data_IF_381512425064
#
_entry.id   IF_381512425064
#
_cell.length_a   1.000
_cell.length_b   1.000
_cell.length_c   1.000
_cell.angle_alpha   90.00
_cell.angle_beta   90.00
_cell.angle_gamma   90.00
#
_symmetry.space_group_name_H-M   'P 1'
#
loop_
_entity.id
_entity.type
_entity.pdbx_description
1 polymer ?
#
# COMPACT_ATOMS: atom_id res chain seq x y z
N UNK A 1 15.05 23.03 -42.52
CA UNK A 1 13.72 22.16 -42.83
C UNK A 1 13.94 21.59 -41.34
N UNK A 2 13.02 22.63 -40.55
CA UNK A 2 12.81 22.49 -39.39
C UNK A 2 11.78 21.09 -39.32
N UNK A 3 12.32 20.05 -38.88
CA UNK A 3 11.28 18.81 -38.45
C UNK A 3 11.07 19.14 -36.83
N UNK A 4 9.37 19.73 -36.74
CA UNK A 4 8.29 19.65 -36.15
C UNK A 4 8.07 18.42 -35.58
N UNK A 5 9.08 17.87 -34.64
CA UNK A 5 8.40 16.59 -34.40
C UNK A 5 6.52 16.62 -33.94
N UNK A 6 5.64 16.60 -34.31
CA UNK A 6 4.65 16.51 -34.46
C UNK A 6 3.82 15.43 -33.54
N UNK A 7 3.69 16.25 -31.76
CA UNK A 7 3.35 15.49 -31.01
C UNK A 7 1.96 14.78 -31.28
N UNK A 8 2.35 13.20 -30.82
CA UNK A 8 1.13 12.71 -31.07
C UNK A 8 -0.47 12.95 -29.95
N UNK A 9 -1.03 13.33 -30.29
CA UNK A 9 -2.42 13.65 -29.91
C UNK A 9 -2.97 12.24 -30.02
N UNK A 10 -3.33 11.94 -28.70
CA UNK A 10 -4.18 10.40 -28.20
C UNK A 10 -4.97 10.64 -27.49
N UNK A 11 -6.19 12.02 -27.90
CA UNK A 11 -7.28 12.63 -27.43
C UNK A 11 -8.62 11.45 -27.84
N UNK A 12 -9.37 10.79 -26.71
CA UNK A 12 -10.06 10.09 -28.00
C UNK A 12 -9.93 8.84 -28.27
N UNK A 13 -8.73 8.30 -27.69
CA UNK A 13 -7.89 6.47 -28.29
C UNK A 13 -8.03 6.06 -27.23
N UNK A 14 -7.94 4.55 -27.31
CA UNK A 14 -8.22 3.54 -26.40
C UNK A 14 -7.50 3.09 -26.40
N UNK A 15 -7.03 2.32 -24.90
CA UNK A 15 -5.78 1.47 -24.53
C UNK A 15 -6.23 0.55 -23.54
N UNK A 16 -6.67 -0.46 -24.04
CA UNK A 16 -7.47 -1.93 -23.26
C UNK A 16 -8.78 -1.24 -22.64
N UNK A 17 -8.99 -0.78 -21.44
CA UNK A 17 -9.98 -0.23 -20.69
C UNK A 17 -9.86 1.54 -20.68
N UNK A 18 -8.92 1.99 -20.85
CA UNK A 18 -8.98 3.04 -20.95
C UNK A 18 -8.92 4.30 -22.03
N UNK A 19 -10.01 5.12 -22.06
CA UNK A 19 -10.16 6.18 -22.77
C UNK A 19 -9.19 7.55 -22.77
N UNK A 20 -8.83 8.12 -23.36
CA UNK A 20 -7.67 9.53 -23.13
C UNK A 20 -8.72 10.40 -23.52
N UNK A 21 -9.03 11.23 -22.04
CA UNK A 21 -10.16 12.10 -21.86
C UNK A 21 -9.01 13.22 -22.49
N UNK A 22 -8.02 13.41 -22.08
CA UNK A 22 -7.47 15.25 -22.23
C UNK A 22 -5.62 14.33 -21.87
N UNK A 23 -4.67 16.02 -22.10
CA UNK A 23 -3.29 16.00 -21.63
C UNK A 23 -3.70 16.36 -20.10
N UNK A 24 -2.69 15.89 -19.61
CA UNK A 24 -2.40 15.98 -18.57
C UNK A 24 -0.54 16.58 -18.39
N UNK A 25 -0.74 17.10 -17.05
CA UNK A 25 0.40 17.92 -16.70
C UNK A 25 2.12 16.94 -17.17
N UNK A 26 3.11 17.41 -17.90
CA UNK A 26 3.64 16.38 -18.44
C UNK A 26 4.79 15.65 -17.23
N UNK A 27 5.13 14.79 -17.52
CA UNK A 27 6.83 14.48 -15.82
C UNK A 27 7.34 15.07 -15.87
N UNK A 28 8.19 15.16 -14.88
CA UNK A 28 9.15 15.68 -14.67
C UNK A 28 10.42 15.86 -15.57
N UNK A 29 10.71 14.83 -16.14
CA UNK A 29 11.41 14.13 -17.25
C UNK A 29 10.67 14.75 -18.59
N UNK A 30 10.02 15.91 -18.69
CA UNK A 30 9.19 16.47 -20.05
C UNK A 30 8.28 15.10 -20.46
N UNK A 31 7.83 14.26 -19.92
CA UNK A 31 7.25 13.03 -20.78
C UNK A 31 5.99 13.59 -20.60
N UNK A 32 5.52 12.91 -21.95
CA UNK A 32 4.07 13.18 -21.82
C UNK A 32 2.89 12.36 -21.15
N UNK A 33 2.40 13.10 -20.30
CA UNK A 33 0.92 12.24 -19.28
C UNK A 33 -0.31 12.79 -19.82
N UNK A 34 -1.35 11.41 -19.98
CA UNK A 34 -2.43 11.48 -20.63
C UNK A 34 -3.55 11.56 -19.00
N UNK A 35 -4.61 11.84 -19.01
CA UNK A 35 -5.83 11.54 -17.98
C UNK A 35 -6.40 10.82 -18.79
N UNK A 36 -7.18 9.48 -18.00
CA UNK A 36 -7.56 8.76 -19.10
C UNK A 36 -9.57 8.19 -18.36
N UNK A 37 -9.85 8.44 -18.98
CA UNK A 37 -11.84 7.50 -18.16
C UNK A 37 -11.26 6.03 -18.54
N UNK A 38 -11.52 5.28 -17.11
CA UNK A 38 -11.11 3.59 -17.13
C UNK A 38 -13.06 3.47 -17.40
N UNK A 39 -13.24 1.98 -18.07
CA UNK A 39 -14.23 1.45 -17.85
C UNK A 39 -14.95 1.31 -17.40
N UNK A 40 -14.22 1.19 -15.60
CA UNK A 40 -15.01 0.84 -14.49
C UNK A 40 -15.32 2.42 -13.50
N UNK A 41 -15.19 3.36 -14.32
CA UNK A 41 -15.64 4.33 -13.93
C UNK A 41 -14.62 5.41 -13.41
N UNK A 42 -13.61 5.03 -13.53
CA UNK A 42 -12.69 5.76 -12.42
C UNK A 42 -11.47 6.39 -13.07
N UNK A 43 -10.85 7.49 -13.10
CA UNK A 43 -9.79 8.35 -13.94
C UNK A 43 -8.40 7.81 -13.29
N UNK A 44 -7.38 8.01 -14.21
CA UNK A 44 -5.75 8.01 -14.04
C UNK A 44 -5.33 8.43 -15.41
N UNK A 45 -3.96 9.39 -14.64
CA UNK A 45 -2.70 10.06 -15.26
C UNK A 45 -1.80 8.77 -15.69
N UNK A 46 -1.86 8.67 -16.77
CA UNK A 46 -0.74 7.36 -17.48
C UNK A 46 -0.13 8.30 -18.77
N UNK A 47 1.34 7.97 -18.77
CA UNK A 47 2.71 8.18 -19.21
C UNK A 47 2.19 7.81 -20.84
N UNK A 48 2.33 8.91 -21.77
CA UNK A 48 2.03 7.97 -23.32
C UNK A 48 2.66 7.20 -23.69
N UNK A 49 3.99 6.78 -23.31
CA UNK A 49 4.83 6.01 -23.68
C UNK A 49 4.20 4.34 -23.24
N UNK A 50 3.87 4.40 -22.24
CA UNK A 50 2.96 3.61 -21.48
C UNK A 50 1.81 2.95 -21.88
N UNK A 51 0.83 3.66 -22.36
CA UNK A 51 -0.45 3.63 -22.79
C UNK A 51 0.17 3.05 -24.43
N UNK A 52 0.94 3.73 -25.23
CA UNK A 52 1.28 3.47 -26.49
C UNK A 52 1.90 1.69 -26.33
N UNK A 53 2.91 1.51 -25.31
CA UNK A 53 3.26 0.31 -25.14
C UNK A 53 2.48 -0.70 -24.66
N UNK A 54 1.06 -0.37 -24.33
CA UNK A 54 -0.07 -1.10 -23.80
C UNK A 54 0.53 -1.91 -22.28
N UNK A 55 1.43 -1.10 -21.63
CA UNK A 55 1.89 -1.53 -20.37
C UNK A 55 0.48 -1.33 -19.36
N UNK A 56 -0.08 -0.18 -19.56
CA UNK A 56 -0.97 0.09 -18.79
C UNK A 56 -2.74 0.03 -19.27
N UNK A 57 -3.33 -1.05 -19.16
CA UNK A 57 -4.34 -0.91 -20.06
C UNK A 57 -5.58 -0.83 -18.91
N UNK A 58 -5.34 -0.55 -17.90
CA UNK A 58 -7.02 0.07 -16.85
C UNK A 58 -5.96 0.77 -16.05
N UNK A 59 -6.99 1.89 -14.99
CA UNK A 59 -6.71 2.22 -14.04
C UNK A 59 -6.32 1.73 -12.72
N UNK A 60 -6.26 0.13 -13.04
CA UNK A 60 -5.68 -1.03 -11.44
C UNK A 60 -6.90 -2.05 -11.53
N UNK A 61 -7.81 -1.65 -11.89
CA UNK A 61 -8.89 -2.63 -12.12
C UNK A 61 -9.06 -3.93 -12.16
N UNK A 62 -8.40 -4.31 -13.21
CA UNK A 62 -8.50 -5.45 -13.66
C UNK A 62 -7.28 -6.15 -12.94
N UNK A 63 -6.25 -5.49 -12.48
CA UNK A 63 -6.10 -6.53 -11.51
C UNK A 63 -6.43 -6.96 -10.05
N UNK A 64 -7.25 -6.17 -9.72
CA UNK A 64 -8.09 -5.84 -8.57
C UNK A 64 -9.06 -7.20 -8.64
N UNK A 65 -9.93 -7.08 -10.35
CA UNK A 65 -10.67 -8.21 -10.65
C UNK A 65 -9.76 -9.82 -10.41
N UNK A 66 -9.02 -9.86 -10.70
CA UNK A 66 -7.75 -10.82 -10.84
C UNK A 66 -7.27 -11.50 -9.56
N UNK A 67 -7.56 -10.58 -8.58
CA UNK A 67 -6.50 -10.60 -6.95
C UNK A 67 -8.32 -11.09 -6.54
N UNK A 68 -9.45 -10.40 -6.65
CA UNK A 68 -10.46 -11.20 -5.75
C UNK A 68 -10.52 -12.42 -6.54
N UNK A 69 -10.83 -12.88 -7.99
CA UNK A 69 -10.98 -14.12 -8.14
C UNK A 69 -10.05 -15.23 -8.07
N UNK A 70 -8.70 -14.74 -7.79
CA UNK A 70 -7.81 -15.62 -7.22
C UNK A 70 -8.08 -16.29 -5.88
N UNK A 71 -8.40 -15.48 -4.89
CA UNK A 71 -8.73 -15.51 -3.40
C UNK A 71 -10.41 -16.17 -3.70
N UNK A 72 -11.04 -15.87 -4.37
CA UNK A 72 -12.35 -17.01 -4.43
C UNK A 72 -11.95 -18.33 -4.81
N UNK A 73 -11.32 -18.56 -5.62
CA UNK A 73 -10.71 -19.74 -6.35
C UNK A 73 -10.18 -20.94 -5.76
N UNK A 74 -8.61 -19.99 -4.62
CA UNK A 74 -7.73 -20.80 -3.74
C UNK A 74 -8.77 -21.49 -2.58
N UNK A 75 -8.55 -22.76 -2.38
CA UNK A 75 -9.19 -23.72 -1.33
C UNK A 75 -8.53 -23.45 -0.27
N UNK A 76 -6.71 -23.13 -0.10
CA UNK A 76 -6.00 -22.95 0.75
C UNK A 76 -6.22 -21.61 1.65
N UNK A 77 -6.56 -20.55 0.85
CA UNK A 77 -6.96 -19.31 1.38
C UNK A 77 -8.44 -19.44 2.06
N UNK A 78 -9.76 -19.80 1.29
CA UNK A 78 -10.78 -19.96 2.17
C UNK A 78 -10.21 -20.81 3.48
N UNK A 79 -9.79 -21.75 3.37
CA UNK A 79 -9.44 -22.89 4.68
C UNK A 79 -8.88 -21.74 5.89
N UNK A 80 -7.81 -20.89 5.79
CA UNK A 80 -7.00 -20.25 6.65
C UNK A 80 -7.69 -19.27 7.08
N UNK A 81 -8.58 -18.97 6.56
CA UNK A 81 -9.54 -17.14 6.33
C UNK A 81 -10.70 -17.81 7.83
N UNK A 82 -10.27 -18.85 8.22
CA UNK A 82 -11.60 -19.38 9.18
C UNK A 82 -10.99 -19.73 10.70
N UNK A 83 -9.67 -19.47 10.69
CA UNK A 83 -8.84 -20.01 11.18
C UNK A 83 -7.90 -18.67 11.60
N UNK A 84 -8.51 -18.04 13.04
CA UNK A 84 -8.12 -16.33 13.19
C UNK A 84 -6.64 -16.86 14.01
N UNK A 85 -7.07 -17.82 14.98
CA UNK A 85 -5.50 -18.47 15.91
C UNK A 85 -4.45 -18.75 15.09
N UNK A 86 -4.25 -19.00 13.91
CA UNK A 86 -3.16 -18.37 13.31
C UNK A 86 -2.70 -17.58 12.81
N UNK A 87 -2.74 -16.72 13.57
CA UNK A 87 -2.55 -15.32 13.44
C UNK A 87 -1.70 -14.75 14.84
N UNK A 88 -1.97 -15.82 16.11
CA UNK A 88 -1.90 -15.66 17.32
C UNK A 88 -0.55 -16.73 17.76
N UNK A 89 0.43 -16.23 18.15
CA UNK A 89 1.19 -17.41 19.11
C UNK A 89 0.16 -17.70 20.15
N UNK A 90 0.65 -19.03 20.89
CA UNK A 90 0.06 -19.68 21.73
C UNK A 90 -0.07 -19.04 23.28
N UNK A 91 0.58 -17.66 22.93
CA UNK A 91 0.40 -16.84 24.18
C UNK A 91 -0.55 -15.80 23.85
N UNK A 92 -1.15 -15.75 22.93
CA UNK A 92 -2.17 -14.63 22.47
C UNK A 92 -1.69 -13.77 21.67
N UNK A 93 -0.39 -13.39 21.83
CA UNK A 93 0.38 -12.33 20.90
C UNK A 93 -0.01 -12.50 19.66
N UNK A 94 -0.20 -11.27 18.82
CA UNK A 94 -0.44 -11.40 17.12
C UNK A 94 1.43 -11.48 16.46
N UNK A 95 1.42 -12.98 15.45
CA UNK A 95 2.66 -12.82 14.78
C UNK A 95 2.76 -11.10 14.17
N UNK A 96 2.26 -10.35 13.80
CA UNK A 96 2.35 -9.03 13.11
C UNK A 96 3.44 -8.47 14.38
N UNK A 97 3.21 -8.49 15.82
CA UNK A 97 4.05 -8.08 17.12
C UNK A 97 4.91 -8.49 16.86
N UNK A 98 5.38 -9.99 16.54
CA UNK A 98 6.55 -10.24 16.93
C UNK A 98 7.53 -10.25 15.90
N UNK A 99 6.46 -10.59 14.55
CA UNK A 99 8.01 -10.78 13.35
C UNK A 99 7.81 -9.26 12.64
N UNK A 100 9.19 -8.54 12.33
CA UNK A 100 9.42 -7.40 11.36
C UNK A 100 8.92 -7.77 10.28
N UNK A 101 8.20 -6.87 9.30
CA UNK A 101 7.81 -6.62 8.34
C UNK A 101 9.01 -6.28 7.19
N UNK A 102 9.46 -6.95 6.08
CA UNK A 102 10.44 -6.18 4.93
C UNK A 102 9.77 -4.86 4.84
N UNK A 103 8.09 -4.42 5.19
CA UNK A 103 7.90 -2.63 4.91
C UNK A 103 8.00 -1.81 6.01
N UNK A 104 8.61 -2.33 6.90
CA UNK A 104 9.33 -1.85 8.46
C UNK A 104 10.37 -0.94 8.23
N UNK A 105 10.02 0.72 7.84
CA UNK A 105 10.76 1.58 7.80
C UNK A 105 11.98 1.99 8.47
N UNK A 106 11.11 2.25 9.82
CA UNK A 106 11.27 2.86 11.69
C UNK A 106 12.30 1.43 12.33
N UNK A 107 12.71 0.64 11.62
CA UNK A 107 13.48 -0.33 12.56
C UNK A 107 13.22 -1.33 13.48
N UNK A 108 11.91 -0.92 14.49
CA UNK A 108 10.71 -1.26 15.43
C UNK A 108 9.70 -1.50 15.34
N UNK A 109 9.11 -2.55 15.62
CA UNK A 109 7.72 -2.98 15.34
C UNK A 109 6.69 -2.39 16.38
N UNK A 110 5.94 -1.99 15.53
CA UNK A 110 4.86 -1.31 17.08
C UNK A 110 4.87 0.65 16.35
N UNK A 111 6.11 1.30 16.07
CA UNK A 111 6.73 2.07 16.59
C UNK A 111 6.44 3.21 14.52
N UNK A 112 5.58 3.65 14.49
CA UNK A 112 5.17 4.89 13.41
C UNK A 112 5.53 5.99 13.65
N UNK A 113 5.39 7.04 12.82
CA UNK A 113 5.34 8.58 13.11
C UNK A 113 4.00 8.52 12.09
N UNK A 114 3.16 9.98 12.71
CA UNK A 114 1.81 10.36 12.01
C UNK A 114 2.59 11.16 11.21
N UNK A 115 2.19 11.59 9.81
CA UNK A 115 2.82 12.33 9.33
C UNK A 115 2.23 13.75 9.08
N UNK A 116 1.29 13.88 9.50
CA UNK A 116 0.37 15.26 9.72
C UNK A 116 0.80 15.77 11.21
N UNK A 117 0.67 15.40 12.24
CA UNK A 117 1.12 15.51 13.06
C UNK A 117 2.56 15.71 13.49
N UNK A 118 3.71 15.03 13.20
CA UNK A 118 4.95 14.68 13.08
C UNK A 118 4.67 13.19 14.04
N UNK A 119 3.82 13.44 15.18
CA UNK A 119 4.08 12.76 16.34
C UNK A 119 4.47 11.30 16.28
N UNK A 120 5.42 10.37 17.32
CA UNK A 120 5.63 9.05 16.87
C UNK A 120 4.72 8.35 18.17
N UNK A 121 4.40 7.28 17.42
CA UNK A 121 3.20 6.40 18.14
C UNK A 121 3.99 4.77 18.15
N UNK A 122 3.65 4.50 19.77
CA UNK A 122 4.41 3.05 19.96
C UNK A 122 2.55 2.42 20.68
N UNK A 123 2.95 1.15 20.14
CA UNK A 123 1.79 0.07 20.04
C UNK A 123 1.95 -0.96 20.40
N UNK A 124 1.25 -1.69 21.52
CA UNK A 124 1.63 -3.24 21.84
C UNK A 124 0.59 -3.84 22.01
N UNK A 125 -0.04 -4.84 21.64
CA UNK A 125 -1.14 -5.76 21.22
C UNK A 125 -0.90 -7.13 21.85
N UNK A 126 -1.70 -7.69 22.86
CA UNK A 126 -1.51 -8.96 23.70
C UNK A 126 -3.05 -9.47 23.83
N UNK A 127 -3.45 -10.39 23.53
CA UNK A 127 -4.57 -10.96 24.02
C UNK A 127 -5.30 -10.11 23.54
N UNK A 128 -5.55 -9.59 22.34
CA UNK A 128 -6.25 -8.45 21.40
C UNK A 128 -6.93 -6.72 22.18
N UNK A 129 -5.84 -6.58 23.48
CA UNK A 129 -5.88 -5.63 24.13
C UNK A 129 -4.89 -4.63 23.58
N UNK A 130 -4.92 -3.36 23.68
CA UNK A 130 -3.53 -2.88 23.43
C UNK A 130 -3.07 -2.66 25.00
N UNK A 131 -2.03 -3.22 25.27
CA UNK A 131 -1.01 -3.01 26.38
C UNK A 131 -0.30 -2.05 26.74
N UNK A 132 0.15 -0.81 25.30
CA UNK A 132 0.72 0.27 24.81
C UNK A 132 -0.10 0.85 23.78
N UNK A 133 -0.32 1.82 23.90
CA UNK A 133 -0.85 3.03 22.71
C UNK A 133 -0.82 4.22 23.25
N UNK A 134 0.33 5.12 22.40
CA UNK A 134 0.74 6.16 23.53
C UNK A 134 1.57 7.25 22.11
N UNK A 135 1.52 8.38 21.76
CA UNK A 135 2.29 9.11 21.35
C UNK A 135 3.40 9.92 22.22
N UNK A 136 4.24 9.71 21.33
CA UNK A 136 5.46 11.05 21.74
C UNK A 136 6.13 11.67 20.65
N UNK A 137 7.18 12.76 20.91
CA UNK A 137 7.41 13.81 20.44
C UNK A 137 8.74 13.37 19.70
N UNK A 138 9.90 12.51 20.44
CA UNK A 138 10.44 12.08 19.94
C UNK A 138 10.45 10.50 19.12
N UNK A 139 11.38 9.89 18.52
CA UNK A 139 11.34 8.31 18.24
C UNK A 139 11.97 7.35 19.42
N UNK A 140 12.99 7.84 19.87
CA UNK A 140 13.66 7.45 20.78
C UNK A 140 13.05 6.67 22.09
N UNK A 141 12.25 7.89 22.56
CA UNK A 141 11.06 7.74 23.92
C UNK A 141 9.52 6.59 23.45
N UNK A 142 9.68 6.59 22.04
CA UNK A 142 7.91 5.62 21.39
C UNK A 142 9.02 4.37 21.51
N UNK A 143 10.57 4.18 21.38
CA UNK A 143 10.93 2.93 21.13
C UNK A 143 11.25 2.53 22.51
N UNK A 144 11.50 3.09 23.67
CA UNK A 144 12.08 2.71 24.56
C UNK A 144 10.72 2.33 25.04
N UNK A 145 9.55 3.56 25.28
CA UNK A 145 8.46 2.59 26.10
C UNK A 145 7.89 1.45 25.15
N UNK A 146 7.81 1.19 23.19
CA UNK A 146 7.78 0.04 23.20
C UNK A 146 8.72 -1.70 23.78
N UNK A 147 9.87 -1.09 23.77
CA UNK A 147 10.99 -1.88 24.16
C UNK A 147 10.40 -2.82 25.79
N UNK A 148 9.99 -1.79 26.51
CA UNK A 148 9.83 -1.52 28.01
C UNK A 148 8.19 -2.61 28.11
N UNK A 149 7.33 -2.02 27.10
CA UNK A 149 6.26 -3.13 27.19
C UNK A 149 6.29 -4.53 26.53
N UNK A 150 7.54 -4.29 25.85
CA UNK A 150 7.63 -6.16 25.29
C UNK A 150 8.31 -6.84 26.25
N UNK A 151 9.15 -6.21 27.28
CA UNK A 151 10.05 -6.52 29.01
C UNK A 151 8.65 -6.85 29.23
N UNK A 152 7.77 -6.73 29.93
CA UNK A 152 6.54 -6.83 30.62
C UNK A 152 5.32 -7.90 29.92
N UNK A 153 5.43 -7.66 28.87
CA UNK A 153 4.15 -8.33 28.29
C UNK A 153 4.32 -9.59 27.18
N UNK A 154 5.59 -9.56 26.88
CA UNK A 154 6.05 -10.87 25.89
C UNK A 154 6.67 -11.70 26.53
N UNK A 155 7.70 -11.50 27.63
CA UNK A 155 8.70 -12.66 28.16
C UNK A 155 8.23 -12.31 29.70
N UNK A 156 7.10 -12.54 30.55
CA UNK A 156 6.89 -12.96 31.32
C UNK A 156 6.42 -14.37 31.33
N UNK A 157 6.96 -15.09 31.98
CA UNK A 157 6.74 -16.36 32.07
C UNK A 157 5.86 -16.64 33.33
#
# INVERSE_FOLDING_TARGET
MNIVTRAVDMTGKRFGRLVVIKRAKNAKNGGARWLCQCDCGSTKVVDGTRLRSGVTKSCGCIRAEMAKERFRKDPKIRQNMRHKEFLYSPQGIPYSTLKKSKRNRTGQVGVSQDQQTGKWFARLMVNNHYVLLKSFTNFDDAVDARKNAEKKYLFVK
#
